data_IF_260620865279
#
_entry.id   IF_260620865279
#
_cell.length_a   1.000
_cell.length_b   1.000
_cell.length_c   1.000
_cell.angle_alpha   90.00
_cell.angle_beta   90.00
_cell.angle_gamma   90.00
#
_symmetry.space_group_name_H-M   'P 1'
#
loop_
_entity.id
_entity.type
_entity.pdbx_description
1 polymer ?
#
# COMPACT_ATOMS: atom_id res chain seq x y z
N UNK A 1 -4.96 7.92 -24.17
CA UNK A 1 -6.67 8.45 -24.10
C UNK A 1 -6.79 9.60 -24.66
N UNK A 2 -5.95 10.53 -25.22
CA UNK A 2 -6.20 12.15 -25.95
C UNK A 2 -6.09 11.43 -27.31
N UNK A 3 -5.12 10.88 -27.67
CA UNK A 3 -4.95 10.17 -29.11
C UNK A 3 -5.90 9.79 -29.43
N UNK A 4 -6.65 8.57 -28.39
CA UNK A 4 -7.65 7.63 -29.26
C UNK A 4 -8.58 8.03 -29.08
N UNK A 5 -8.99 9.30 -28.77
CA UNK A 5 -10.28 10.25 -29.03
C UNK A 5 -10.15 11.04 -30.32
N UNK A 6 -9.21 11.58 -30.92
CA UNK A 6 -8.67 12.25 -31.91
C UNK A 6 -8.77 11.19 -32.76
N UNK A 7 -8.67 10.28 -33.15
CA UNK A 7 -9.24 9.17 -33.72
C UNK A 7 -10.50 8.26 -33.95
N UNK A 8 -11.11 8.87 -33.33
CA UNK A 8 -12.68 7.88 -32.70
C UNK A 8 -12.39 6.61 -32.61
N UNK A 9 -11.50 6.51 -31.66
CA UNK A 9 -11.52 5.13 -31.00
C UNK A 9 -12.07 5.47 -29.57
N UNK A 10 -12.53 4.37 -29.28
CA UNK A 10 -12.84 4.40 -27.29
C UNK A 10 -11.99 4.02 -26.23
N UNK A 11 -11.36 4.41 -25.40
CA UNK A 11 -10.46 4.11 -24.65
C UNK A 11 -10.65 4.64 -22.68
N UNK A 12 -10.36 3.53 -22.01
CA UNK A 12 -10.05 3.82 -20.76
C UNK A 12 -9.33 3.82 -20.38
N UNK A 13 -9.12 4.65 -18.56
CA UNK A 13 -8.00 4.41 -18.23
C UNK A 13 -8.26 3.75 -16.75
N UNK A 14 -7.63 2.57 -16.93
CA UNK A 14 -7.30 1.83 -15.14
C UNK A 14 -6.31 2.26 -14.03
N UNK A 15 -6.57 2.48 -13.24
CA UNK A 15 -5.68 3.88 -12.24
C UNK A 15 -5.68 2.71 -11.20
N UNK A 16 -4.62 1.89 -10.36
CA UNK A 16 -4.40 1.84 -9.27
C UNK A 16 -4.01 2.62 -7.99
N UNK A 17 -4.81 2.85 -6.88
CA UNK A 17 -3.98 3.74 -6.25
C UNK A 17 -3.31 3.11 -4.99
N UNK A 18 -2.02 3.46 -4.91
CA UNK A 18 -0.91 3.00 -3.92
C UNK A 18 -0.63 3.64 -2.57
N UNK A 19 -0.27 3.77 -1.61
CA UNK A 19 0.31 4.24 -0.41
C UNK A 19 1.50 4.88 -1.31
N UNK A 20 1.68 5.85 -0.81
CA UNK A 20 2.65 6.71 -1.35
C UNK A 20 4.04 6.16 -0.83
N UNK A 21 4.88 5.75 0.63
CA UNK A 21 5.56 4.51 0.59
C UNK A 21 6.12 3.27 -0.04
N UNK A 22 4.78 3.25 -1.18
CA UNK A 22 4.77 2.23 -1.57
C UNK A 22 5.21 2.19 -3.45
N UNK A 23 5.10 3.46 -3.71
CA UNK A 23 5.40 3.96 -5.03
C UNK A 23 6.29 3.63 -5.75
N UNK A 24 7.47 3.15 -5.11
CA UNK A 24 9.18 2.53 -5.27
C UNK A 24 9.00 1.10 -5.31
N UNK A 25 8.47 0.61 -5.43
CA UNK A 25 7.54 -1.16 -4.75
C UNK A 25 7.15 -1.62 -5.89
N UNK A 26 7.14 -2.96 -6.34
CA UNK A 26 5.90 -3.37 -6.66
C UNK A 26 5.06 -3.99 -6.29
N UNK A 27 4.18 -3.56 -6.19
CA UNK A 27 2.33 -3.47 -5.85
C UNK A 27 1.58 -4.75 -6.79
N UNK A 28 1.58 -5.99 -6.60
CA UNK A 28 0.90 -6.83 -6.92
C UNK A 28 -0.32 -6.95 -6.31
N UNK A 29 -0.70 -6.24 -5.32
CA UNK A 29 -1.74 -5.73 -5.24
C UNK A 29 -2.60 -4.78 -5.94
N UNK A 30 -2.22 -3.57 -6.23
CA UNK A 30 -2.65 -3.05 -7.04
C UNK A 30 -3.01 -3.51 -8.82
N UNK A 31 -1.64 -3.84 -8.73
CA UNK A 31 -1.73 -4.75 -10.81
C UNK A 31 -3.02 -5.52 -9.97
N UNK A 32 -3.34 -7.00 -9.40
CA UNK A 32 -4.20 -7.35 -9.29
C UNK A 32 -5.55 -6.77 -9.05
N UNK A 33 -5.76 -5.67 -8.86
CA UNK A 33 -6.50 -5.10 -8.33
C UNK A 33 -7.23 -4.76 -10.05
N UNK A 34 -6.57 -4.17 -10.80
CA UNK A 34 -6.95 -3.38 -12.32
C UNK A 34 -7.39 -4.53 -12.71
N UNK A 35 -6.45 -5.36 -12.56
CA UNK A 35 -6.80 -6.58 -13.52
C UNK A 35 -7.95 -7.19 -13.75
N UNK A 36 -8.72 -7.55 -12.12
CA UNK A 36 -9.79 -8.01 -12.22
C UNK A 36 -11.22 -7.21 -12.55
N UNK A 37 -11.06 -6.06 -12.60
CA UNK A 37 -11.94 -5.14 -13.22
C UNK A 37 -11.48 -5.03 -15.21
N UNK A 38 -10.16 -5.12 -15.19
CA UNK A 38 -10.07 -5.33 -16.87
C UNK A 38 -10.90 -6.76 -17.30
N UNK A 39 -10.61 -7.72 -16.48
CA UNK A 39 -11.21 -9.12 -17.10
C UNK A 39 -12.29 -9.17 -17.18
N UNK A 40 -13.14 -8.35 -16.06
CA UNK A 40 -14.54 -8.16 -16.13
C UNK A 40 -15.08 -7.51 -17.52
N UNK A 41 -14.35 -6.39 -17.78
CA UNK A 41 -14.80 -5.33 -18.66
C UNK A 41 -14.66 -6.21 -19.58
N UNK A 42 -13.83 -6.82 -20.41
CA UNK A 42 -13.54 -7.57 -21.49
C UNK A 42 -14.51 -9.06 -21.37
N UNK A 43 -14.81 -9.26 -20.35
CA UNK A 43 -15.60 -10.77 -20.43
C UNK A 43 -14.86 -11.65 -20.40
N UNK A 44 -13.36 -11.72 -20.08
CA UNK A 44 -11.79 -12.92 -20.73
C UNK A 44 -11.93 -13.34 -19.08
N UNK A 45 -11.49 -14.81 -19.23
CA UNK A 45 -11.51 -15.23 -18.10
C UNK A 45 -9.46 -15.57 -17.89
N UNK A 46 -8.93 -14.95 -16.65
CA UNK A 46 -7.73 -15.14 -16.96
C UNK A 46 -6.86 -15.80 -15.74
N UNK A 47 -6.22 -16.92 -15.40
CA UNK A 47 -5.95 -17.05 -13.67
C UNK A 47 -4.99 -16.72 -13.46
N UNK A 48 -4.66 -16.00 -12.05
CA UNK A 48 -4.58 -15.31 -11.69
C UNK A 48 -4.55 -15.55 -10.31
N UNK A 49 -3.76 -17.04 -9.50
CA UNK A 49 -3.45 -17.52 -8.71
C UNK A 49 -2.62 -17.16 -8.01
N UNK A 50 -1.25 -16.98 -9.46
CA UNK A 50 0.21 -16.68 -8.54
C UNK A 50 0.33 -15.10 -8.39
N UNK A 51 -0.42 -14.75 -8.81
CA UNK A 51 -0.56 -12.85 -8.53
C UNK A 51 -1.49 -12.71 -7.35
N UNK A 52 -2.49 -13.54 -7.16
CA UNK A 52 -3.07 -13.25 -6.16
C UNK A 52 -2.00 -14.22 -5.00
N UNK A 53 -1.72 -15.09 -4.83
CA UNK A 53 -0.92 -15.23 -3.69
C UNK A 53 0.23 -14.56 -3.48
N UNK A 54 1.08 -13.37 -4.66
CA UNK A 54 2.04 -12.80 -4.30
C UNK A 54 1.32 -11.51 -3.85
N UNK A 55 0.37 -11.00 -4.48
CA UNK A 55 -0.27 -9.81 -3.97
C UNK A 55 -0.81 -9.97 -1.83
N UNK A 56 -1.12 -11.42 -1.73
CA UNK A 56 -1.39 -11.76 -0.02
C UNK A 56 0.43 -11.56 0.80
N UNK A 57 1.15 -11.99 0.10
CA UNK A 57 2.34 -12.33 0.39
C UNK A 57 2.80 -10.86 0.31
N UNK A 58 2.66 -10.02 0.00
CA UNK A 58 3.70 -8.39 -0.55
C UNK A 58 2.78 -7.55 0.55
N UNK A 59 1.33 -7.99 0.84
CA UNK A 59 0.13 -7.07 1.80
C UNK A 59 0.66 -7.34 2.97
N UNK A 60 0.94 -8.89 3.55
CA UNK A 60 1.32 -9.01 4.89
C UNK A 60 3.17 -8.34 5.08
N UNK A 61 3.74 -8.45 4.19
CA UNK A 61 4.95 -7.48 4.61
C UNK A 61 4.80 -6.30 4.83
N UNK A 62 4.29 -5.52 3.86
CA UNK A 62 3.87 -4.15 3.23
C UNK A 62 3.44 -3.57 4.93
N UNK A 63 2.26 -4.45 5.37
CA UNK A 63 1.87 -3.84 6.93
C UNK A 63 2.70 -4.22 8.39
N UNK A 64 3.87 -5.09 8.16
CA UNK A 64 4.65 -5.34 9.17
C UNK A 64 5.36 -4.43 8.77
N UNK A 65 5.68 -3.72 7.90
CA UNK A 65 7.28 -2.75 7.52
C UNK A 65 6.35 -1.21 8.08
N UNK A 66 5.12 -0.91 7.68
CA UNK A 66 4.57 0.32 8.25
C UNK A 66 4.21 -0.09 9.89
N UNK A 67 3.85 -1.01 10.38
CA UNK A 67 3.61 -0.78 11.36
C UNK A 67 5.35 -0.61 12.66
N UNK A 68 6.21 -1.16 11.68
CA UNK A 68 8.21 -1.06 11.85
C UNK A 68 8.02 0.24 12.02
N UNK A 69 7.88 0.96 10.88
CA UNK A 69 8.59 2.55 10.86
C UNK A 69 7.40 3.49 11.67
N UNK A 70 6.07 3.03 11.75
CA UNK A 70 5.26 3.43 13.35
C UNK A 70 5.86 3.46 14.51
N UNK A 71 6.67 2.24 14.78
CA UNK A 71 6.87 2.47 15.74
C UNK A 71 8.75 3.15 15.96
N UNK A 72 9.65 2.73 15.26
CA UNK A 72 10.21 3.65 14.80
C UNK A 72 9.70 5.62 14.99
N UNK A 73 9.20 5.85 14.62
CA UNK A 73 8.41 7.26 14.43
C UNK A 73 7.82 7.58 16.21
N UNK A 74 7.32 6.59 16.68
CA UNK A 74 6.98 6.64 18.26
C UNK A 74 8.06 6.55 19.11
N UNK A 75 9.19 5.88 19.26
CA UNK A 75 10.46 5.79 19.51
C UNK A 75 11.30 7.30 19.88
N UNK A 76 11.38 7.55 18.04
CA UNK A 76 12.22 9.09 17.77
C UNK A 76 11.65 10.37 18.35
N UNK A 77 10.02 10.22 18.19
CA UNK A 77 9.75 11.64 18.26
C UNK A 77 8.27 11.86 19.50
N UNK A 78 8.58 10.66 20.69
CA UNK A 78 7.87 10.66 21.93
C UNK A 78 9.04 10.62 22.86
N UNK A 79 9.02 10.77 23.93
CA UNK A 79 9.41 10.33 24.93
C UNK A 79 8.46 9.77 25.80
N UNK A 80 8.97 8.30 26.70
CA UNK A 80 7.97 7.54 27.22
C UNK A 80 7.77 8.14 28.45
N UNK A 81 6.28 8.12 28.66
CA UNK A 81 5.78 8.80 29.88
C UNK A 81 6.13 8.34 31.43
N UNK A 82 6.90 7.01 31.29
CA UNK A 82 7.59 6.31 32.55
C UNK A 82 8.89 7.18 32.47
N UNK A 83 9.90 7.37 31.78
CA UNK A 83 10.96 8.31 32.33
C UNK A 83 10.60 9.28 32.97
N UNK A 84 9.54 10.14 32.98
CA UNK A 84 9.01 11.24 34.13
C UNK A 84 9.36 10.94 35.22
N UNK A 85 9.16 9.81 36.41
CA UNK A 85 8.61 9.02 37.42
C UNK A 85 10.09 9.19 38.44
N UNK A 86 11.22 9.97 37.94
CA UNK A 86 12.44 9.50 39.03
C UNK A 86 13.19 10.28 39.62
N UNK A 87 12.64 12.03 39.47
CA UNK A 87 12.90 13.16 39.95
C UNK A 87 12.51 13.94 40.87
N UNK A 88 11.19 13.43 40.95
CA UNK A 88 10.10 14.28 42.00
C UNK A 88 10.00 13.36 43.20
N UNK A 89 11.07 12.80 43.98
CA UNK A 89 11.11 12.15 45.25
C UNK A 89 12.41 12.03 45.94
N UNK A 90 12.70 13.90 46.06
CA UNK A 90 13.85 13.94 46.63
C UNK A 90 13.57 15.27 47.51
N UNK A 91 12.36 15.09 48.62
CA UNK A 91 12.67 16.22 49.92
C UNK A 91 11.85 15.83 50.95
N UNK A 92 12.45 15.20 51.81
CA UNK A 92 12.51 14.97 53.10
C UNK A 92 13.71 14.73 53.88
#
# INVERSE_FOLDING_TARGET
>A
LGIAKERDIDGVCLLGEVPIYATRIQNPTAALAILMVLTKMLDIEIDTAELAQLARETKEKMKQAAAAAMGEYIDYFTEPIWEHGGEEEEEE
#
